data_IF_879972476347
#
_entry.id   IF_879972476347
#
_cell.length_a   1.000
_cell.length_b   1.000
_cell.length_c   1.000
_cell.angle_alpha   90.00
_cell.angle_beta   90.00
_cell.angle_gamma   90.00
#
_symmetry.space_group_name_H-M   'P 1'
#
loop_
_entity.id
_entity.type
_entity.pdbx_description
1 polymer ?
#
# COMPACT_ATOMS: atom_id res chain seq x y z
N UNK A 1 2.67 -37.66 -6.98
CA UNK A 1 2.49 -37.13 -8.25
C UNK A 1 2.15 -37.54 -9.42
N UNK A 2 0.72 -37.76 -10.33
CA UNK A 2 1.15 -38.83 -11.34
C UNK A 2 1.73 -38.46 -12.61
N UNK A 3 2.69 -39.39 -13.09
CA UNK A 3 3.11 -39.13 -14.52
C UNK A 3 2.01 -38.83 -15.38
N UNK A 4 1.89 -37.75 -16.17
CA UNK A 4 1.34 -37.61 -17.25
C UNK A 4 2.20 -37.60 -18.67
N UNK A 5 2.99 -37.55 -18.95
CA UNK A 5 4.30 -38.02 -20.53
C UNK A 5 5.60 -38.72 -20.05
N UNK A 6 6.26 -39.34 -20.81
CA UNK A 6 7.21 -40.27 -20.64
C UNK A 6 7.64 -39.83 -22.36
N UNK A 7 9.01 -39.01 -22.06
CA UNK A 7 9.51 -38.96 -23.97
C UNK A 7 10.67 -39.81 -24.37
N UNK A 8 11.10 -40.89 -23.54
CA UNK A 8 12.26 -41.58 -23.27
C UNK A 8 11.67 -42.65 -23.25
N UNK A 9 12.94 -44.02 -23.93
CA UNK A 9 12.23 -45.42 -23.48
C UNK A 9 13.61 -46.04 -23.09
N UNK A 10 13.67 -47.28 -23.10
CA UNK A 10 14.72 -48.48 -22.88
C UNK A 10 15.80 -48.44 -23.76
N UNK A 11 16.65 -48.25 -23.55
CA UNK A 11 18.04 -48.10 -24.60
C UNK A 11 18.47 -47.15 -25.27
N UNK A 12 17.67 -45.65 -25.21
CA UNK A 12 17.35 -44.36 -25.56
C UNK A 12 19.07 -43.80 -25.33
N UNK A 13 19.45 -42.88 -25.66
CA UNK A 13 20.76 -41.84 -25.64
C UNK A 13 20.33 -40.96 -25.23
N UNK A 14 20.46 -40.21 -23.78
CA UNK A 14 20.30 -38.94 -23.24
C UNK A 14 21.17 -37.67 -23.50
N UNK A 15 20.85 -37.01 -22.87
CA UNK A 15 22.14 -35.84 -22.93
C UNK A 15 21.68 -34.92 -21.65
N UNK A 16 22.86 -34.02 -20.38
CA UNK A 16 22.66 -34.16 -18.95
C UNK A 16 21.53 -32.70 -19.90
N UNK A 17 20.39 -32.53 -19.17
CA UNK A 17 19.32 -31.21 -19.18
C UNK A 17 17.85 -32.06 -19.99
N UNK A 18 18.59 -33.01 -20.43
CA UNK A 18 17.43 -34.06 -21.29
C UNK A 18 15.90 -34.33 -20.60
N UNK A 19 14.95 -33.69 -20.93
CA UNK A 19 14.01 -33.86 -20.38
C UNK A 19 13.12 -35.48 -20.51
N UNK A 20 12.93 -36.40 -19.57
CA UNK A 20 12.72 -37.76 -19.81
C UNK A 20 11.08 -37.92 -19.09
N UNK A 21 10.63 -37.11 -18.61
CA UNK A 21 9.06 -37.28 -18.62
C UNK A 21 8.69 -36.08 -17.57
N UNK A 22 7.28 -36.04 -17.31
CA UNK A 22 6.42 -34.76 -16.72
C UNK A 22 5.67 -35.50 -16.00
N UNK A 23 5.36 -35.14 -15.05
CA UNK A 23 4.56 -35.22 -13.48
C UNK A 23 3.22 -34.31 -14.18
N UNK A 24 1.93 -34.37 -13.77
CA UNK A 24 1.08 -33.56 -13.71
C UNK A 24 1.52 -32.57 -12.71
N UNK A 25 1.42 -31.20 -13.72
CA UNK A 25 1.35 -29.87 -12.56
C UNK A 25 0.42 -29.10 -12.42
N UNK A 26 -0.87 -29.73 -12.34
CA UNK A 26 -1.97 -28.71 -13.10
C UNK A 26 -2.52 -27.64 -11.22
N UNK A 27 -1.77 -28.67 -10.21
CA UNK A 27 -2.18 -28.07 -9.01
C UNK A 27 -0.62 -26.94 -8.47
N UNK A 28 0.44 -27.08 -9.14
CA UNK A 28 1.73 -26.70 -8.72
C UNK A 28 1.59 -25.21 -9.85
N UNK A 29 1.18 -24.95 -10.86
CA UNK A 29 0.31 -24.08 -11.94
C UNK A 29 0.02 -23.53 -11.61
N UNK A 30 -1.36 -24.12 -11.10
CA UNK A 30 -2.35 -22.82 -10.42
C UNK A 30 -1.94 -22.38 -9.11
N UNK A 31 -1.10 -22.90 -8.19
CA UNK A 31 -0.36 -22.59 -7.08
C UNK A 31 0.71 -21.18 -7.68
N UNK A 32 1.61 -21.65 -8.82
CA UNK A 32 2.66 -20.57 -9.12
C UNK A 32 1.68 -19.29 -9.45
N UNK A 33 0.69 -19.86 -10.33
CA UNK A 33 -0.44 -18.14 -10.92
C UNK A 33 -0.84 -17.55 -9.70
N UNK A 34 -1.73 -18.51 -8.31
CA UNK A 34 -2.05 -17.43 -7.29
C UNK A 34 -0.64 -16.64 -6.56
N UNK A 35 0.22 -16.86 -6.42
CA UNK A 35 1.37 -16.13 -5.85
C UNK A 35 1.66 -15.32 -6.82
N UNK A 36 1.91 -15.43 -8.11
CA UNK A 36 1.88 -14.34 -9.02
C UNK A 36 0.47 -13.70 -8.59
N UNK A 37 -0.07 -13.75 -8.61
CA UNK A 37 -1.37 -13.00 -8.70
C UNK A 37 -1.07 -11.94 -7.17
N UNK A 38 -0.78 -12.75 -5.73
CA UNK A 38 -0.60 -12.13 -5.23
C UNK A 38 0.48 -10.92 -4.84
N UNK A 39 1.75 -11.34 -5.45
CA UNK A 39 2.77 -10.39 -6.03
C UNK A 39 2.45 -9.19 -6.53
N UNK A 40 1.39 -9.28 -7.43
CA UNK A 40 0.64 -8.02 -8.29
C UNK A 40 -0.19 -7.09 -7.26
N UNK A 41 -0.94 -8.06 -6.34
CA UNK A 41 -1.61 -7.21 -4.95
C UNK A 41 -0.65 -6.29 -4.65
N UNK A 42 0.51 -7.25 -3.80
CA UNK A 42 1.10 -6.68 -2.96
C UNK A 42 2.28 -4.83 -4.08
N UNK A 43 2.42 -5.35 -5.10
CA UNK A 43 2.99 -3.90 -5.56
C UNK A 43 1.84 -2.58 -5.55
N UNK A 44 0.67 -3.74 -6.29
CA UNK A 44 0.04 -2.52 -6.20
C UNK A 44 -0.66 -1.72 -4.78
N UNK A 45 -0.57 -2.63 -3.78
CA UNK A 45 -0.53 -1.58 -2.36
C UNK A 45 0.42 -1.14 -2.33
N UNK A 46 2.04 -1.47 -2.79
CA UNK A 46 3.05 -0.85 -2.01
C UNK A 46 2.82 0.70 -3.24
N UNK A 47 2.69 0.54 -4.49
CA UNK A 47 2.27 1.65 -5.02
C UNK A 47 1.39 2.95 -4.26
N UNK A 48 0.60 2.32 -4.07
CA UNK A 48 -0.41 3.13 -3.29
C UNK A 48 0.04 3.73 -2.29
N UNK A 49 0.51 2.73 -1.77
CA UNK A 49 1.86 3.70 -0.29
C UNK A 49 2.20 4.60 -0.16
N UNK A 50 3.30 4.34 -1.49
CA UNK A 50 4.15 5.51 -2.30
C UNK A 50 3.73 6.53 -2.95
N UNK A 51 2.51 6.23 -3.81
CA UNK A 51 1.46 7.50 -4.06
C UNK A 51 1.13 8.49 -2.89
N UNK A 52 0.36 7.72 -1.98
CA UNK A 52 0.25 8.77 -0.03
C UNK A 52 -1.45 8.63 -0.89
N UNK A 53 -1.46 10.29 0.01
CA UNK A 53 -2.86 10.99 -0.64
C UNK A 53 -3.07 11.29 -1.55
N UNK A 54 -4.46 11.06 -1.96
CA UNK A 54 -4.77 11.61 -3.41
C UNK A 54 -4.61 13.27 -3.61
N UNK A 55 -4.10 13.92 -5.05
CA UNK A 55 -3.79 15.23 -4.88
C UNK A 55 -4.95 16.08 -4.71
N UNK A 56 -6.58 15.08 -4.95
CA UNK A 56 -7.45 16.10 -5.19
C UNK A 56 -7.61 16.33 -3.78
N UNK A 57 -7.52 15.33 -2.57
CA UNK A 57 -7.83 15.16 -1.21
C UNK A 57 -7.00 16.34 -0.45
N UNK A 58 -5.53 16.66 -1.13
CA UNK A 58 -4.96 17.29 -0.58
C UNK A 58 -5.54 18.83 -1.04
N UNK A 59 -5.75 18.67 -2.50
CA UNK A 59 -5.86 20.59 -2.69
C UNK A 59 -7.15 20.18 -1.51
N UNK A 60 -8.63 19.82 -1.64
CA UNK A 60 -9.72 19.57 -0.75
C UNK A 60 -9.27 20.72 0.56
N UNK A 61 -8.22 19.52 1.28
CA UNK A 61 -7.81 20.08 2.40
C UNK A 61 -7.34 21.49 2.78
N UNK A 62 -6.62 22.42 1.81
CA UNK A 62 -5.79 23.83 1.32
C UNK A 62 -6.69 24.11 0.98
N UNK A 63 -8.34 24.01 0.25
CA UNK A 63 -9.12 24.77 -0.08
C UNK A 63 -9.56 25.09 1.32
N UNK A 64 -9.83 24.26 2.44
CA UNK A 64 -10.66 24.32 3.58
C UNK A 64 -9.86 25.25 4.43
N UNK A 65 -8.45 24.99 4.56
CA UNK A 65 -7.60 26.00 5.10
C UNK A 65 -7.68 27.58 4.54
N UNK A 66 -7.79 27.69 3.47
CA UNK A 66 -7.95 28.81 2.92
C UNK A 66 -9.38 29.68 2.99
N UNK A 67 -10.44 28.92 3.05
CA UNK A 67 -11.94 29.26 3.30
C UNK A 67 -11.83 29.79 4.86
N UNK A 68 -11.15 28.89 5.85
CA UNK A 68 -10.98 29.60 7.44
C UNK A 68 -9.81 30.79 7.23
N UNK A 69 -9.13 30.83 6.74
CA UNK A 69 -8.43 31.75 6.84
C UNK A 69 -8.81 32.88 6.69
N UNK A 70 -9.76 32.88 5.49
CA UNK A 70 -10.78 34.24 5.13
C UNK A 70 -11.54 34.62 6.19
N UNK A 71 -12.06 33.42 6.57
CA UNK A 71 -13.38 33.98 7.64
C UNK A 71 -12.34 34.36 9.02
N UNK A 72 -11.49 34.11 9.43
CA UNK A 72 -10.59 34.73 10.31
C UNK A 72 -10.08 36.41 10.31
N UNK A 73 -9.79 36.39 8.69
CA UNK A 73 -9.17 38.09 8.20
C UNK A 73 -10.63 39.02 8.31
N UNK A 74 -11.95 38.09 7.80
CA UNK A 74 -13.16 38.40 8.30
C UNK A 74 -13.59 39.42 9.64
N UNK A 75 -13.33 38.20 10.62
CA UNK A 75 -13.57 38.44 11.89
C UNK A 75 -12.83 39.40 12.62
N UNK A 76 -11.75 39.34 11.91
CA UNK A 76 -10.19 40.49 12.46
C UNK A 76 -10.67 41.63 11.90
N UNK A 77 -11.70 42.30 11.05
CA UNK A 77 -12.16 43.31 10.68
C UNK A 77 -13.55 43.90 11.91
N UNK A 78 -13.89 42.47 11.51
CA UNK A 78 -15.13 42.86 12.80
C UNK A 78 -14.85 42.98 13.72
N UNK A 79 -13.81 42.71 14.39
CA UNK A 79 -13.45 42.91 16.02
C UNK A 79 -12.89 44.10 15.54
N UNK A 80 -11.81 44.68 14.94
CA UNK A 80 -11.76 45.79 15.01
C UNK A 80 -12.23 47.07 15.01
N UNK A 81 -13.24 46.66 14.41
CA UNK A 81 -14.74 47.70 14.04
C UNK A 81 -15.20 47.78 15.50
N UNK A 82 -15.38 47.17 15.95
CA UNK A 82 -16.14 46.77 17.16
C UNK A 82 -15.41 47.29 18.63
N UNK A 83 -14.14 47.33 18.89
CA UNK A 83 -12.99 47.59 19.30
C UNK A 83 -12.85 49.23 18.99
N UNK A 84 -12.82 50.19 18.18
CA UNK A 84 -13.26 51.46 18.09
C UNK A 84 -14.23 51.52 18.19
N UNK A 85 -15.49 50.97 18.05
CA UNK A 85 -16.77 51.65 18.59
C UNK A 85 -16.89 51.91 20.23
N UNK A 86 -15.74 50.78 20.94
CA UNK A 86 -15.75 50.68 22.32
C UNK A 86 -15.21 52.15 22.98
N UNK A 87 -13.91 51.91 21.91
CA UNK A 87 -13.07 53.10 22.39
C UNK A 87 -13.33 54.16 22.23
N UNK A 88 -13.91 54.90 21.15
CA UNK A 88 -14.99 56.03 21.64
C UNK A 88 -16.31 56.33 21.92
N UNK A 89 -16.91 55.39 22.38
CA UNK A 89 -18.12 55.52 23.01
C UNK A 89 -17.44 55.99 24.71
N UNK A 90 -16.29 55.00 25.25
CA UNK A 90 -16.03 55.02 26.08
C UNK A 90 -15.35 56.54 26.38
N UNK A 91 -15.08 57.45 25.32
CA UNK A 91 -14.61 58.78 26.02
C UNK A 91 -16.33 59.76 25.58
N UNK A 92 -17.18 59.18 25.64
CA UNK A 92 -18.17 60.02 25.31
C UNK A 92 -19.02 59.92 26.24
N UNK A 93 -18.94 58.36 27.00
CA UNK A 93 -19.51 58.60 28.63
C UNK A 93 -19.24 59.03 29.75
N UNK A 94 -17.43 59.04 29.67
CA UNK A 94 -17.17 60.51 30.21
C UNK A 94 -16.93 61.46 30.03
N UNK A 95 -17.91 62.10 28.84
CA UNK A 95 -17.97 63.60 28.55
C UNK A 95 -19.59 63.47 29.03
N UNK A 96 -20.14 62.11 29.13
CA UNK A 96 -21.31 61.97 29.86
C UNK A 96 -22.26 62.36 28.76
N UNK A 97 -22.73 62.29 27.37
CA UNK A 97 -22.32 61.96 25.99
C UNK A 97 -23.96 60.53 25.64
N UNK A 98 -23.42 59.82 26.45
CA UNK A 98 -23.84 58.45 26.37
C UNK A 98 -24.50 57.71 27.50
N UNK A 99 -24.96 56.40 27.89
CA UNK A 99 -25.27 55.73 29.44
C UNK A 99 -24.36 54.56 29.17
N UNK A 100 -24.00 54.64 30.32
CA UNK A 100 -23.04 53.13 30.94
C UNK A 100 -24.06 51.91 29.82
N UNK A 101 -25.41 51.53 30.34
CA UNK A 101 -25.63 50.58 29.38
C UNK A 101 -25.71 50.36 28.34
N UNK A 102 -25.43 51.53 27.61
CA UNK A 102 -25.04 51.93 26.31
C UNK A 102 -23.27 51.01 25.65
N UNK A 103 -22.67 51.64 26.48
CA UNK A 103 -20.96 50.89 26.53
C UNK A 103 -21.21 49.49 26.65
N UNK A 104 -21.71 49.18 27.51
CA UNK A 104 -21.86 47.16 28.55
C UNK A 104 -21.98 46.94 27.19
N UNK A 105 -23.53 47.33 26.47
CA UNK A 105 -23.77 46.22 24.93
C UNK A 105 -22.46 46.59 23.88
N UNK A 106 -22.25 47.44 24.15
CA UNK A 106 -20.95 47.94 23.18
C UNK A 106 -19.69 46.87 23.06
N UNK A 107 -19.46 46.87 24.71
CA UNK A 107 -18.01 45.93 25.23
C UNK A 107 -18.53 44.01 25.05
N UNK A 108 -19.70 43.95 25.26
CA UNK A 108 -20.20 42.64 25.15
C UNK A 108 -20.18 41.98 23.66
N UNK A 109 -20.68 43.22 22.97
CA UNK A 109 -20.05 42.74 20.83
C UNK A 109 -19.37 42.60 20.77
N UNK A 110 -18.32 43.33 21.26
CA UNK A 110 -16.75 43.26 21.01
C UNK A 110 -16.05 42.16 21.75
N UNK A 111 -16.47 41.53 22.76
CA UNK A 111 -16.49 40.25 23.31
C UNK A 111 -16.92 39.01 22.70
N UNK A 112 -17.87 39.03 22.06
CA UNK A 112 -18.99 38.22 21.38
C UNK A 112 -17.31 38.19 20.10
N UNK A 113 -17.59 39.30 19.09
CA UNK A 113 -16.33 38.90 18.15
C UNK A 113 -15.70 38.84 18.11
N UNK A 114 -14.77 39.38 19.49
CA UNK A 114 -13.63 38.27 20.00
C UNK A 114 -13.59 36.74 20.29
N UNK A 115 -14.65 36.37 21.16
CA UNK A 115 -14.84 34.90 20.89
C UNK A 115 -15.22 33.98 19.55
N UNK A 116 -15.81 34.72 18.60
CA UNK A 116 -15.78 33.99 16.80
C UNK A 116 -14.44 33.97 16.42
N UNK A 117 -14.06 35.25 16.42
CA UNK A 117 -11.99 35.32 16.37
C UNK A 117 -11.46 33.87 16.87
N UNK A 118 -11.39 33.96 17.89
CA UNK A 118 -10.71 32.61 18.28
C UNK A 118 -11.41 31.31 18.52
N UNK A 119 -12.74 30.97 18.03
CA UNK A 119 -13.25 30.00 17.17
C UNK A 119 -12.68 30.13 15.78
N UNK A 120 -12.93 30.50 15.00
CA UNK A 120 -12.14 30.90 13.82
C UNK A 120 -10.36 30.15 14.20
N UNK A 121 -9.89 30.50 14.76
CA UNK A 121 -8.64 30.47 15.05
C UNK A 121 -8.09 29.04 15.44
N UNK A 122 -8.99 27.93 15.78
CA UNK A 122 -9.44 27.19 16.59
C UNK A 122 -9.47 26.32 15.43
N UNK A 123 -9.94 26.41 14.56
CA UNK A 123 -10.68 25.59 13.30
C UNK A 123 -9.58 25.57 12.48
N UNK A 124 -8.80 26.44 12.37
CA UNK A 124 -8.01 26.97 11.31
C UNK A 124 -6.81 25.88 11.83
N UNK A 125 -6.32 26.09 12.76
CA UNK A 125 -5.31 25.43 13.66
C UNK A 125 -5.93 23.68 13.19
N UNK A 126 -6.87 23.16 13.63
CA UNK A 126 -7.65 22.04 13.23
C UNK A 126 -7.22 21.53 11.74
N UNK A 127 -7.93 22.32 10.86
CA UNK A 127 -7.74 22.26 9.19
C UNK A 127 -6.24 22.10 8.99
N UNK A 128 -5.29 22.64 9.70
CA UNK A 128 -4.17 22.89 9.26
C UNK A 128 -3.14 21.62 9.37
N UNK A 129 -3.69 21.15 11.06
CA UNK A 129 -2.96 19.61 10.88
C UNK A 129 -3.93 18.82 10.36
N UNK A 130 -4.67 19.11 10.25
CA UNK A 130 -5.48 17.73 8.89
C UNK A 130 -4.28 18.17 7.55
N UNK A 131 -4.39 19.19 6.66
CA UNK A 131 -3.44 18.67 5.93
C UNK A 131 -2.20 18.38 6.48
N UNK A 132 -1.47 18.95 7.12
CA UNK A 132 -0.25 18.54 7.11
C UNK A 132 -0.18 17.07 7.26
N UNK A 133 -1.38 16.07 8.07
CA UNK A 133 -1.55 14.85 8.30
C UNK A 133 -1.72 14.12 6.61
N UNK A 134 -2.24 14.69 6.04
CA UNK A 134 -2.11 14.48 4.39
C UNK A 134 -1.09 14.40 3.83
N UNK A 135 -0.48 15.68 3.58
CA UNK A 135 1.13 15.92 3.38
C UNK A 135 2.09 14.84 3.46
N UNK A 136 1.98 14.64 5.19
CA UNK A 136 2.91 13.59 5.80
C UNK A 136 2.72 12.40 5.03
N UNK A 137 1.45 11.83 4.40
CA UNK A 137 1.35 10.79 4.01
C UNK A 137 1.68 9.77 5.47
N UNK A 138 1.67 8.39 4.00
CA UNK A 138 1.78 6.75 4.76
C UNK A 138 3.38 7.10 5.70
N UNK A 139 3.36 6.55 6.77
CA UNK A 139 4.76 6.81 7.88
C UNK A 139 5.48 5.36 6.87
N UNK A 140 6.74 5.61 6.89
CA UNK A 140 7.81 5.29 6.44
C UNK A 140 7.71 3.50 7.16
N UNK A 141 7.40 3.62 8.32
CA UNK A 141 7.09 2.22 8.83
C UNK A 141 5.93 1.12 8.24
N UNK A 142 5.08 2.07 7.72
CA UNK A 142 3.63 1.21 6.89
C UNK A 142 4.58 1.02 5.49
N UNK A 143 5.27 1.93 4.80
CA UNK A 143 6.24 1.43 3.52
C UNK A 143 7.11 0.30 3.76
N UNK A 144 7.44 0.12 4.93
CA UNK A 144 8.93 -0.92 5.33
C UNK A 144 7.72 -1.79 5.92
N UNK A 145 6.32 -2.14 5.96
CA UNK A 145 6.05 -3.64 6.29
C UNK A 145 5.84 -3.98 4.89
N UNK A 146 5.10 -2.78 4.01
CA UNK A 146 4.49 -3.47 2.78
C UNK A 146 5.60 -3.99 2.07
N UNK A 147 7.11 -3.24 1.98
CA UNK A 147 8.17 -3.75 0.96
C UNK A 147 8.39 -5.06 1.50
N UNK A 148 9.01 -6.10 3.14
CA UNK A 148 8.56 -7.18 3.56
C UNK A 148 7.60 -7.74 3.37
N UNK A 149 6.11 -7.75 3.28
CA UNK A 149 5.44 -8.19 2.65
C UNK A 149 5.35 -8.70 1.13
N UNK A 150 5.89 -7.85 0.53
CA UNK A 150 6.31 -8.09 -1.21
C UNK A 150 7.04 -8.98 -1.43
N UNK A 151 8.35 -8.75 -0.31
CA UNK A 151 9.42 -9.52 -0.37
C UNK A 151 8.92 -11.02 0.07
N UNK A 152 8.53 -11.16 1.25
CA UNK A 152 7.76 -12.73 1.55
C UNK A 152 6.66 -13.51 0.17
N UNK A 153 6.12 -12.56 -0.22
CA UNK A 153 5.37 -12.66 -1.50
C UNK A 153 5.93 -13.34 -2.94
N UNK A 154 7.19 -12.83 -2.76
CA UNK A 154 8.33 -12.92 -4.15
C UNK A 154 9.21 -13.91 -3.56
N UNK A 155 9.11 -14.49 -1.92
CA UNK A 155 9.85 -15.62 -1.73
C UNK A 155 9.00 -17.09 -1.95
N UNK A 156 7.91 -16.99 -1.56
CA UNK A 156 6.32 -18.00 -1.88
C UNK A 156 6.45 -18.35 -3.85
N UNK A 157 6.63 -17.29 -4.63
CA UNK A 157 6.86 -17.47 -5.93
C UNK A 157 7.83 -18.33 -6.31
N UNK A 158 8.67 -17.78 -5.63
CA UNK A 158 10.21 -18.59 -5.92
C UNK A 158 10.13 -20.31 -5.24
N UNK A 159 9.55 -20.47 -4.07
CA UNK A 159 9.27 -21.51 -3.92
C UNK A 159 8.24 -22.54 -4.67
N UNK A 160 7.20 -21.80 -5.51
CA UNK A 160 6.33 -22.62 -6.26
C UNK A 160 7.08 -22.61 -7.11
N UNK A 161 7.97 -21.82 -7.77
CA UNK A 161 8.15 -21.75 -9.30
C UNK A 161 9.54 -23.56 -9.01
N UNK A 162 10.35 -23.72 -8.02
CA UNK A 162 10.97 -25.00 -7.54
C UNK A 162 10.16 -25.97 -7.99
N UNK A 163 8.97 -26.24 -7.14
CA UNK A 163 8.22 -27.35 -7.10
C UNK A 163 7.34 -27.15 -8.64
N UNK A 164 7.06 -26.26 -9.36
CA UNK A 164 6.33 -26.70 -11.07
C UNK A 164 7.43 -27.25 -11.41
N UNK A 165 8.94 -26.69 -11.30
CA UNK A 165 10.37 -27.16 -12.11
C UNK A 165 10.73 -28.50 -11.98
N UNK A 166 10.19 -29.36 -10.56
CA UNK A 166 10.48 -30.71 -9.89
C UNK A 166 9.65 -31.48 -10.70
N UNK A 167 8.07 -30.68 -11.52
CA UNK A 167 7.17 -31.65 -12.23
C UNK A 167 8.09 -32.05 -13.47
N UNK A 168 9.05 -31.53 -13.88
CA UNK A 168 9.78 -32.13 -15.10
C UNK A 168 11.08 -32.97 -14.57
N UNK A 169 11.32 -34.22 -14.87
CA UNK A 169 12.25 -35.32 -14.22
C UNK A 169 13.03 -34.62 -15.63
N UNK A 170 14.23 -34.71 -15.44
CA UNK A 170 15.23 -34.13 -16.44
C UNK A 170 16.25 -35.26 -16.12
N UNK A 171 17.08 -35.52 -17.05
CA UNK A 171 18.43 -36.38 -16.95
C UNK A 171 19.64 -35.22 -16.15
N UNK A 172 20.28 -35.64 -15.12
CA UNK A 172 21.40 -35.17 -14.89
C UNK A 172 22.98 -34.95 -15.71
N UNK A 173 22.81 -36.08 -16.05
CA UNK A 173 24.21 -36.55 -16.89
C UNK A 173 23.79 -37.22 -18.32
N UNK A 174 24.97 -37.17 -18.91
CA UNK A 174 24.59 -37.68 -20.53
C UNK A 174 25.11 -39.22 -20.33
N UNK A 175 24.27 -40.07 -21.11
CA UNK A 175 24.36 -41.55 -20.64
C UNK A 175 22.84 -42.36 -21.58
N UNK A 176 22.96 -43.48 -21.71
CA UNK A 176 21.99 -44.57 -21.83
C UNK A 176 21.34 -44.90 -20.54
N UNK A 177 19.96 -45.14 -21.13
CA UNK A 177 18.47 -45.58 -20.58
C UNK A 177 18.98 -47.28 -20.32
N UNK A 178 19.14 -47.89 -19.24
CA UNK A 178 19.07 -49.29 -18.90
C UNK A 178 18.37 -49.42 -18.68
N UNK A 179 17.17 -48.64 -17.56
CA UNK A 179 16.28 -49.12 -17.00
C UNK A 179 14.89 -48.65 -17.18
N UNK A 180 13.72 -48.31 -17.45
CA UNK A 180 12.47 -47.48 -17.26
C UNK A 180 11.44 -47.87 -16.25
N UNK A 181 11.22 -47.82 -15.52
CA UNK A 181 10.50 -47.97 -14.32
C UNK A 181 9.35 -47.26 -14.14
N UNK A 182 9.29 -46.03 -14.50
CA UNK A 182 7.82 -45.37 -15.09
C UNK A 182 6.86 -45.64 -15.69
N UNK A 183 6.18 -45.79 -15.44
CA UNK A 183 4.85 -45.62 -16.53
C UNK A 183 3.39 -44.50 -16.30
N UNK A 184 3.51 -44.28 -17.26
CA UNK A 184 2.48 -43.12 -17.72
C UNK A 184 0.74 -43.47 -16.74
N UNK A 185 0.27 -42.60 -16.15
CA UNK A 185 -0.93 -42.88 -15.07
C UNK A 185 -0.18 -43.08 -13.82
N UNK A 186 1.22 -43.54 -13.40
CA UNK A 186 2.11 -43.95 -12.32
C UNK A 186 1.73 -42.76 -10.72
N UNK A 187 1.16 -43.19 -10.19
CA UNK A 187 1.50 -42.44 -8.77
C UNK A 187 3.37 -42.27 -8.20
N UNK A 188 3.86 -41.41 -8.68
CA UNK A 188 5.67 -40.75 -8.34
C UNK A 188 5.72 -40.53 -6.72
N UNK A 189 6.48 -41.34 -5.79
CA UNK A 189 6.59 -41.05 -4.54
C UNK A 189 8.05 -40.97 -4.58
N UNK A 190 8.73 -39.43 -4.21
CA UNK A 190 9.90 -38.64 -4.32
C UNK A 190 11.00 -39.85 -3.44
N UNK A 191 10.94 -40.95 -3.41
CA UNK A 191 11.68 -42.15 -2.88
C UNK A 191 11.90 -43.60 -4.24
N UNK A 192 11.01 -43.22 -5.07
CA UNK A 192 10.94 -44.08 -6.24
C UNK A 192 11.73 -43.83 -7.39
N UNK A 193 12.62 -44.64 -7.86
CA UNK A 193 13.29 -44.87 -9.03
C UNK A 193 12.56 -44.97 -9.75
N UNK A 194 12.60 -43.72 -11.01
CA UNK A 194 11.49 -43.52 -12.18
C UNK A 194 12.97 -44.27 -13.30
N UNK A 195 14.30 -43.74 -13.51
CA UNK A 195 15.14 -43.78 -14.70
C UNK A 195 16.31 -44.18 -13.64
N UNK A 196 16.85 -45.51 -14.65
CA UNK A 196 18.06 -45.77 -14.46
C UNK A 196 19.01 -45.39 -15.56
N UNK A 197 19.92 -45.06 -15.41
CA UNK A 197 20.53 -44.27 -16.79
C UNK A 197 22.50 -44.74 -16.09
N UNK A 198 23.02 -44.95 -17.38
CA UNK A 198 24.31 -45.39 -17.51
C UNK A 198 25.09 -44.18 -17.96
N UNK A 199 25.77 -43.41 -17.34
CA UNK A 199 27.01 -42.59 -17.71
C UNK A 199 27.85 -43.36 -18.72
N UNK A 200 27.63 -42.59 -19.76
CA UNK A 200 28.81 -43.15 -20.88
C UNK A 200 30.14 -41.82 -20.89
N UNK A 201 30.78 -42.58 -19.74
CA UNK A 201 32.31 -41.84 -19.69
C UNK A 201 33.11 -42.24 -20.89
N UNK A 202 32.97 -41.18 -22.14
CA UNK A 202 33.63 -41.38 -23.44
C UNK A 202 33.79 -40.15 -23.61
#
# INVERSE_FOLDING_TARGET
>A
MQIERIFVDEGDIVKPGQLLATLDNSVESAQLQQAQATIAQREARLAELRAGNRVEEIAQARASVQQIQAQITQAEADLALAQRRVERNRSLEVDGAITRDRLDELLNDAQIKQAILQQFKASFQEAQEQLSKLEAGPRKEVIAQAVAELAEAKAQYQINAARLKDTKIISPVGGKISQREARVGDITKSSQALFTIIENTA
#
